data_IF_337792122573
#
_entry.id   IF_337792122573
#
_cell.length_a   1.000
_cell.length_b   1.000
_cell.length_c   1.000
_cell.angle_alpha   90.00
_cell.angle_beta   90.00
_cell.angle_gamma   90.00
#
_symmetry.space_group_name_H-M   'P 1'
#
loop_
_entity.id
_entity.type
_entity.pdbx_description
1 polymer ?
#
# COMPACT_ATOMS: atom_id res chain seq x y z
N UNK A 1 8.96 -10.18 23.29
CA UNK A 1 9.06 -9.25 22.57
C UNK A 1 9.52 -8.37 21.88
N UNK A 2 10.27 -9.15 20.69
CA UNK A 2 11.15 -7.74 19.99
C UNK A 2 9.92 -7.23 18.95
N UNK A 3 10.73 -6.05 18.51
CA UNK A 3 9.82 -5.14 17.42
C UNK A 3 10.30 -6.52 16.22
N UNK A 4 9.54 -6.45 15.00
CA UNK A 4 10.30 -6.77 13.88
C UNK A 4 9.17 -6.16 12.26
N UNK A 5 9.83 -6.18 11.28
CA UNK A 5 9.41 -5.66 10.29
C UNK A 5 8.50 -6.65 9.21
N UNK A 6 7.42 -6.03 8.99
CA UNK A 6 6.44 -6.66 8.06
C UNK A 6 5.87 -5.52 6.86
N UNK A 7 5.16 -6.21 6.21
CA UNK A 7 4.87 -5.60 4.89
C UNK A 7 3.08 -5.43 4.88
N UNK A 8 2.59 -4.37 5.02
CA UNK A 8 1.05 -4.27 5.08
C UNK A 8 0.81 -4.45 3.83
N UNK A 9 -0.03 -5.88 3.84
CA UNK A 9 -0.65 -6.50 2.90
C UNK A 9 -2.28 -6.13 2.43
N UNK A 10 -3.02 -5.75 3.75
CA UNK A 10 -4.13 -5.03 3.52
C UNK A 10 -4.87 -4.30 4.14
N UNK A 11 -5.65 -3.57 4.01
CA UNK A 11 -6.18 -2.84 4.97
C UNK A 11 -7.69 -2.85 5.01
N UNK A 12 -8.34 -2.69 6.33
CA UNK A 12 -9.87 -2.50 6.33
C UNK A 12 -10.16 -1.72 7.51
N UNK A 13 -10.30 -0.53 7.11
CA UNK A 13 -10.45 0.59 8.15
C UNK A 13 -9.67 0.67 8.88
N UNK A 14 -10.13 0.25 10.14
CA UNK A 14 -9.10 0.58 11.45
C UNK A 14 -7.52 -0.38 11.85
N UNK A 15 -8.38 -2.23 10.80
CA UNK A 15 -7.58 -3.27 11.07
C UNK A 15 -6.30 -3.56 9.80
N UNK A 16 -5.44 -4.00 9.61
CA UNK A 16 -4.31 -4.23 8.78
C UNK A 16 -4.23 -5.21 9.17
N UNK A 17 -3.85 -6.12 7.32
CA UNK A 17 -3.29 -7.31 7.79
C UNK A 17 -1.61 -7.33 7.32
N UNK A 18 -0.88 -7.88 7.70
CA UNK A 18 0.47 -7.79 6.92
C UNK A 18 1.55 -8.84 7.38
N UNK A 19 2.20 -9.01 6.43
CA UNK A 19 3.22 -10.38 6.67
C UNK A 19 4.58 -10.12 6.83
N UNK A 20 5.28 -11.08 7.79
CA UNK A 20 6.61 -10.58 7.86
C UNK A 20 7.55 -10.36 7.38
N UNK A 21 8.73 -9.64 7.44
CA UNK A 21 9.95 -9.67 6.06
C UNK A 21 10.97 -10.72 6.67
N UNK A 22 11.32 -11.56 5.81
CA UNK A 22 12.76 -12.12 6.24
C UNK A 22 13.61 -11.59 6.32
N UNK A 23 14.77 -11.83 6.69
CA UNK A 23 15.78 -11.60 6.43
C UNK A 23 16.55 -11.61 5.19
N UNK A 24 16.05 -12.26 4.31
CA UNK A 24 16.66 -12.12 2.77
C UNK A 24 15.80 -10.87 1.88
N UNK A 25 15.11 -10.23 2.70
CA UNK A 25 13.80 -9.37 1.94
C UNK A 25 12.58 -9.73 1.56
N UNK A 26 12.13 -11.56 1.46
CA UNK A 26 10.87 -11.92 1.15
C UNK A 26 9.96 -11.57 2.45
N UNK A 27 9.22 -11.82 2.07
CA UNK A 27 8.01 -11.79 2.77
C UNK A 27 6.96 -13.00 3.07
N UNK A 28 6.62 -14.00 3.81
CA UNK A 28 6.17 -14.80 3.99
C UNK A 28 5.43 -15.63 5.42
N UNK A 29 5.02 -16.67 5.57
CA UNK A 29 4.13 -16.89 6.44
C UNK A 29 2.76 -16.26 6.46
N UNK A 30 1.97 -16.77 7.83
CA UNK A 30 0.54 -16.73 8.24
C UNK A 30 0.42 -15.10 8.33
N UNK A 31 -0.63 -14.11 7.80
CA UNK A 31 -1.07 -13.17 8.09
C UNK A 31 -1.55 -12.58 9.20
N UNK A 32 -0.71 -11.55 9.66
CA UNK A 32 -0.94 -11.33 11.01
C UNK A 32 -1.43 -9.70 11.32
N UNK A 33 -2.91 -10.06 12.05
CA UNK A 33 -3.91 -8.82 12.76
C UNK A 33 -3.01 -8.05 13.36
N UNK A 34 -3.12 -6.45 12.46
CA UNK A 34 -2.18 -5.31 13.38
C UNK A 34 -3.16 -4.38 13.63
N UNK A 35 -3.03 -3.72 14.55
CA UNK A 35 -4.00 -2.42 15.11
C UNK A 35 -3.39 -1.47 15.44
N UNK A 36 -3.63 -0.59 15.33
CA UNK A 36 -3.16 1.17 15.47
C UNK A 36 -3.85 1.60 16.60
N UNK A 37 -3.44 2.12 17.57
CA UNK A 37 -3.55 2.60 18.99
C UNK A 37 -4.09 4.24 18.62
N UNK A 38 -3.72 4.68 17.49
CA UNK A 38 -4.36 6.00 17.78
C UNK A 38 -4.05 6.39 15.72
N UNK A 39 -5.00 7.80 15.74
CA UNK A 39 -4.98 8.08 14.26
C UNK A 39 -3.87 8.33 13.60
N UNK A 40 -3.06 8.33 14.28
CA UNK A 40 -1.19 8.69 13.88
C UNK A 40 -0.86 7.96 12.94
N UNK A 41 -1.35 6.33 13.04
CA UNK A 41 -0.21 5.70 12.21
C UNK A 41 -1.25 5.13 11.48
N UNK A 42 -1.44 6.05 10.22
CA UNK A 42 -2.51 5.49 9.07
C UNK A 42 -1.74 4.62 7.98
N UNK A 43 -1.50 3.82 7.69
CA UNK A 43 -0.90 2.73 7.14
C UNK A 43 -1.32 2.75 5.23
N UNK A 44 -0.85 2.61 4.69
CA UNK A 44 -1.14 2.27 2.99
C UNK A 44 -0.79 0.71 2.87
N UNK A 45 -1.12 0.18 2.13
CA UNK A 45 -1.05 -1.32 1.58
C UNK A 45 0.54 -0.99 0.76
N UNK A 46 1.58 -1.31 1.02
CA UNK A 46 2.67 -1.63 0.50
C UNK A 46 3.67 -0.94 1.14
N UNK A 47 3.37 -0.13 2.83
CA UNK A 47 4.23 0.14 3.84
C UNK A 47 5.25 -1.11 4.49
N UNK A 48 5.89 -0.64 4.94
CA UNK A 48 6.66 -1.19 5.99
C UNK A 48 6.24 -0.94 6.97
N UNK A 49 6.46 -1.85 8.09
CA UNK A 49 5.91 -1.57 9.41
C UNK A 49 7.04 -2.40 10.27
N UNK A 50 6.91 -1.41 11.29
CA UNK A 50 7.65 -1.76 12.47
C UNK A 50 6.44 -2.54 13.30
N UNK A 51 6.62 -3.87 13.81
CA UNK A 51 5.09 -4.12 14.94
C UNK A 51 5.80 -4.62 16.24
N UNK A 52 5.25 -4.59 16.62
CA UNK A 52 5.54 -5.40 18.79
C UNK A 52 4.28 -6.35 18.63
N UNK A 53 4.68 -7.97 18.89
CA UNK A 53 3.70 -8.62 19.08
C UNK A 53 3.04 -8.34 19.98
N UNK A 54 1.63 -8.49 19.90
CA UNK A 54 0.96 -8.46 20.89
C UNK A 54 0.10 -9.79 21.45
N UNK A 55 0.13 -10.44 20.74
CA UNK A 55 -0.71 -12.22 20.80
C UNK A 55 -0.19 -12.97 19.36
N UNK A 56 -0.60 -13.75 19.85
CA UNK A 56 -0.24 -15.04 18.21
C UNK A 56 -1.08 -14.13 17.46
N UNK A 57 -0.51 -14.02 16.52
CA UNK A 57 -0.61 -13.26 15.23
C UNK A 57 -1.28 -11.91 14.95
N UNK A 58 -0.59 -11.51 16.52
CA UNK A 58 -1.17 -10.44 16.38
C UNK A 58 -0.21 -9.16 16.94
N UNK A 59 -0.35 -8.16 16.33
CA UNK A 59 0.57 -6.89 16.75
C UNK A 59 0.08 -5.65 16.41
N UNK A 60 0.62 -4.53 17.06
CA UNK A 60 0.29 -3.23 16.74
C UNK A 60 1.66 -2.25 16.35
N UNK A 61 1.40 -1.12 16.07
CA UNK A 61 2.49 -0.68 14.94
C UNK A 61 3.20 0.23 15.80
N UNK A 62 4.25 0.07 15.58
CA UNK A 62 5.22 1.22 16.59
C UNK A 62 6.01 1.96 14.99
N UNK A 63 6.05 2.21 14.37
CA UNK A 63 6.38 3.11 13.53
C UNK A 63 6.02 2.40 11.85
N UNK A 64 6.06 3.40 11.18
CA UNK A 64 6.40 3.56 9.71
C UNK A 64 7.15 3.66 9.09
N UNK A 65 8.13 2.72 8.80
CA UNK A 65 9.01 3.03 7.54
C UNK A 65 9.17 4.48 6.67
N UNK A 66 9.79 5.26 6.50
CA UNK A 66 9.84 6.23 5.22
C UNK A 66 9.47 5.63 3.76
N UNK A 67 8.80 5.56 3.51
CA UNK A 67 7.90 5.73 1.83
C UNK A 67 8.99 6.44 1.00
N UNK A 68 8.97 5.13 0.27
CA UNK A 68 9.77 5.73 -1.20
C UNK A 68 8.44 6.20 -2.12
N UNK A 69 7.90 5.96 -2.06
CA UNK A 69 6.26 6.78 -2.42
C UNK A 69 5.10 6.77 -1.97
N UNK A 70 3.83 7.48 -2.26
CA UNK A 70 2.72 7.01 -1.99
C UNK A 70 2.25 7.29 -3.18
N UNK A 71 0.89 6.39 -3.96
CA UNK A 71 -0.02 6.69 -5.02
C UNK A 71 -1.23 6.81 -3.80
N UNK A 72 -1.68 8.51 -3.97
CA UNK A 72 -3.29 8.54 -3.46
C UNK A 72 -4.29 9.41 -4.64
N UNK A 73 -5.32 8.90 -4.19
CA UNK A 73 -6.41 9.61 -4.88
C UNK A 73 -7.15 11.40 -4.05
N UNK A 74 -7.23 11.72 -4.39
CA UNK A 74 -7.67 13.20 -4.30
C UNK A 74 -8.52 13.65 -5.01
N UNK A 75 -10.14 14.41 -4.16
CA UNK A 75 -11.12 14.69 -4.59
C UNK A 75 -10.88 15.78 -3.98
N UNK A 76 -11.90 16.62 -3.89
CA UNK A 76 -12.21 18.32 -3.63
C UNK A 76 -12.56 18.53 -2.43
N UNK A 77 -12.64 17.16 -1.61
CA UNK A 77 -12.47 17.50 -0.01
C UNK A 77 -11.74 16.82 1.03
N UNK A 78 -10.75 15.68 0.33
CA UNK A 78 -10.32 14.32 0.81
C UNK A 78 -9.13 13.96 -0.21
N UNK A 79 -8.26 13.25 0.41
CA UNK A 79 -7.24 12.31 -0.45
C UNK A 79 -7.61 11.09 0.12
N UNK A 80 -7.23 9.99 -0.45
CA UNK A 80 -6.97 8.72 -0.05
C UNK A 80 -6.64 8.15 -0.50
N UNK A 81 -5.05 7.57 0.55
CA UNK A 81 -3.56 6.45 -0.08
C UNK A 81 -4.10 5.38 -0.66
N UNK A 82 -3.66 5.02 -1.74
CA UNK A 82 -4.40 3.78 -2.65
C UNK A 82 -3.22 2.50 -1.81
N UNK A 83 -1.90 3.06 -2.31
CA UNK A 83 -0.50 1.78 -2.22
C UNK A 83 0.35 3.42 -1.84
N UNK A 84 1.69 2.43 -1.11
CA UNK A 84 2.87 2.95 -0.87
C UNK A 84 3.77 2.21 -1.51
N UNK A 85 5.01 3.16 -1.58
CA UNK A 85 6.15 1.67 -2.00
C UNK A 85 6.18 1.26 -3.49
N UNK A 86 5.18 1.69 -4.11
CA UNK A 86 5.21 1.44 -5.85
C UNK A 86 6.07 1.15 -6.51
N UNK A 87 6.01 -0.09 -7.10
CA UNK A 87 7.08 0.10 -7.96
C UNK A 87 6.93 0.05 -9.35
N UNK A 88 5.62 0.12 -9.60
CA UNK A 88 4.79 -0.28 -11.55
C UNK A 88 3.37 -0.63 -10.76
N UNK A 89 2.94 0.90 -11.89
CA UNK A 89 1.30 0.80 -11.80
C UNK A 89 1.09 0.25 -13.33
N UNK A 90 -0.04 -0.66 -13.08
CA UNK A 90 -0.92 -1.45 -14.15
C UNK A 90 -2.32 -0.78 -14.63
N UNK A 91 -2.38 0.09 -15.76
CA UNK A 91 -3.41 0.41 -15.85
C UNK A 91 -4.02 -0.33 -17.51
N UNK A 92 -4.92 -0.74 -16.86
CA UNK A 92 -5.75 -2.39 -17.38
C UNK A 92 -7.20 -0.86 -17.99
N UNK A 93 -6.65 -1.12 -19.69
CA UNK A 93 -8.20 -0.39 -20.32
C UNK A 93 -8.76 -1.53 -21.22
N UNK A 94 -9.79 -1.36 -21.17
CA UNK A 94 -11.19 -1.51 -21.49
C UNK A 94 -11.62 -1.01 -23.34
N UNK A 95 -12.11 -1.74 -24.04
CA UNK A 95 -12.27 -1.18 -25.58
C UNK A 95 -13.99 -0.64 -25.01
N UNK A 96 -14.67 -1.72 -24.36
CA UNK A 96 -16.07 -1.97 -24.61
C UNK A 96 -16.34 -2.49 -22.74
N UNK A 97 -16.62 -1.37 -22.26
CA UNK A 97 -17.07 0.41 -22.54
C UNK A 97 -16.03 1.20 -22.62
N UNK A 98 -16.13 2.19 -23.27
CA UNK A 98 -14.69 3.01 -23.47
C UNK A 98 -13.98 3.66 -22.21
N UNK A 99 -13.07 3.50 -21.82
CA UNK A 99 -12.41 4.45 -20.76
C UNK A 99 -12.11 5.76 -20.78
N UNK A 100 -12.09 5.75 -19.84
CA UNK A 100 -11.67 7.86 -19.16
C UNK A 100 -10.03 7.85 -19.58
N UNK A 101 -10.17 8.67 -20.81
CA UNK A 101 -8.72 9.09 -21.17
C UNK A 101 -8.21 10.10 -19.52
N UNK A 102 -9.34 10.67 -18.92
CA UNK A 102 -8.76 11.98 -17.61
C UNK A 102 -8.11 11.09 -16.43
N UNK A 103 -8.61 9.34 -16.48
CA UNK A 103 -8.12 8.21 -15.58
C UNK A 103 -6.92 8.41 -16.24
N UNK A 104 -6.26 7.96 -17.23
CA UNK A 104 -5.60 7.77 -17.64
C UNK A 104 -4.07 8.85 -17.73
N UNK A 105 -4.54 9.86 -18.29
CA UNK A 105 -3.98 10.91 -17.82
C UNK A 105 -3.37 11.16 -16.29
N UNK A 106 -3.84 11.11 -15.25
CA UNK A 106 -3.91 11.28 -14.20
C UNK A 106 -2.92 9.81 -13.45
N UNK A 107 -2.91 8.80 -14.19
CA UNK A 107 -2.04 7.79 -13.61
C UNK A 107 -0.67 8.17 -14.22
N UNK A 108 -0.77 8.80 -15.50
CA UNK A 108 0.63 8.86 -16.53
C UNK A 108 1.24 9.83 -15.61
N UNK A 109 0.16 11.19 -15.00
CA UNK A 109 1.22 12.08 -14.29
C UNK A 109 1.57 11.68 -12.64
N UNK A 110 0.62 10.80 -12.15
CA UNK A 110 1.48 10.10 -10.70
C UNK A 110 2.41 9.45 -11.01
N UNK A 111 2.76 8.69 -12.01
CA UNK A 111 3.75 7.43 -12.14
C UNK A 111 5.09 8.85 -12.27
N UNK A 112 5.34 9.40 -13.27
CA UNK A 112 6.40 10.41 -13.42
C UNK A 112 6.62 11.59 -12.28
N UNK A 113 5.79 12.07 -11.35
CA UNK A 113 5.84 12.66 -10.31
C UNK A 113 6.87 11.68 -9.22
N UNK A 114 6.60 10.42 -8.84
CA UNK A 114 7.01 9.87 -8.28
C UNK A 114 8.05 8.76 -9.33
N UNK A 115 8.33 9.07 -10.58
CA UNK A 115 8.88 8.07 -11.04
C UNK A 115 8.81 6.56 -11.12
N UNK A 116 7.70 6.50 -10.92
CA UNK A 116 7.11 4.97 -11.22
C UNK A 116 7.05 4.31 -12.77
N UNK A 117 7.44 3.28 -12.66
CA UNK A 117 7.05 2.73 -14.21
C UNK A 117 5.83 2.74 -14.28
N UNK A 118 5.00 2.71 -15.54
CA UNK A 118 3.73 2.97 -15.77
C UNK A 118 3.75 1.74 -17.38
N UNK A 119 2.76 0.87 -17.24
CA UNK A 119 2.21 0.20 -18.13
C UNK A 119 1.01 0.06 -18.28
N UNK A 120 0.28 0.14 -19.78
CA UNK A 120 -0.96 0.56 -19.95
C UNK A 120 -1.14 -1.14 -20.71
N UNK A 121 -2.20 -1.90 -20.12
CA UNK A 121 -2.62 -2.83 -20.52
C UNK A 121 -4.27 -2.92 -21.51
N UNK A 122 -4.28 -3.28 -22.57
CA UNK A 122 -5.31 -3.41 -23.41
C UNK A 122 -6.45 -4.38 -23.45
N UNK A 123 -7.25 -4.29 -22.52
CA UNK A 123 -8.42 -6.00 -22.46
C UNK A 123 -9.11 -5.60 -23.10
N UNK A 124 -9.98 -6.51 -23.66
CA UNK A 124 -11.25 -7.00 -24.32
C UNK A 124 -12.59 -6.14 -23.71
#
# INVERSE_FOLDING_TARGET
MGQFRALLSASYGRHYLAQTIQADGSHAGPLIQVSTPAKRHVGAVGDILILEETGPNQARIIEIEKRKNLLYRSDAFKSKSIAANVDQILVVLATAPAFSPDLLGRAVVAAELDQIELRIILNK
#
